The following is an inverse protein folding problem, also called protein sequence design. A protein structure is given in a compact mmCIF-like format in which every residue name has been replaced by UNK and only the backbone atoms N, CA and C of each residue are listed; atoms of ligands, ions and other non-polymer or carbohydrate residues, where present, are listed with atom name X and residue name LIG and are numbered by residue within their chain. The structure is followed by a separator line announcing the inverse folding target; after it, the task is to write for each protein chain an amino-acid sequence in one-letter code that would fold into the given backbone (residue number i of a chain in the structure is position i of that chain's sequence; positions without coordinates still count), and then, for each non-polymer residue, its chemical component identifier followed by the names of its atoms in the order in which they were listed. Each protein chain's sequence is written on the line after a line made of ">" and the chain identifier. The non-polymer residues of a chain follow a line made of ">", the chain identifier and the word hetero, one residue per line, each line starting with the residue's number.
data_IF_443521788007
#
_entry.id   IF_443521788007
#
_cell.length_a   1.000
_cell.length_b   1.000
_cell.length_c   1.000
_cell.angle_alpha   90.00
_cell.angle_beta   90.00
_cell.angle_gamma   90.00
#
_symmetry.space_group_name_H-M   'P 1'
#
loop_
_entity.id
_entity.type
_entity.pdbx_description
1 polymer ?
#
# COMPACT_ATOMS: atom_id res chain seq x y z
N UNK A 1 18.99 -41.82 1.35
CA UNK A 1 17.45 -41.45 1.37
C UNK A 1 17.90 -40.16 2.61
N UNK A 2 18.74 -38.85 1.95
CA UNK A 2 18.64 -37.67 3.43
C UNK A 2 18.76 -36.83 2.37
N UNK A 3 18.24 -36.34 1.24
CA UNK A 3 18.22 -35.45 0.52
C UNK A 3 17.10 -34.55 0.20
N UNK A 4 15.51 -35.19 0.35
CA UNK A 4 14.22 -34.41 0.46
C UNK A 4 13.76 -33.68 1.43
N UNK A 5 14.75 -34.20 2.67
CA UNK A 5 14.03 -33.02 3.71
C UNK A 5 14.18 -31.78 3.69
N UNK A 6 15.47 -31.19 3.23
CA UNK A 6 16.05 -30.24 3.14
C UNK A 6 15.43 -29.00 2.15
N UNK A 7 15.00 -29.83 1.37
CA UNK A 7 14.03 -28.84 -0.02
C UNK A 7 12.79 -28.43 1.03
N UNK A 8 12.18 -29.00 1.45
CA UNK A 8 10.80 -28.46 2.01
C UNK A 8 10.57 -27.60 3.04
N UNK A 9 11.87 -27.29 4.16
CA UNK A 9 12.04 -26.56 5.31
C UNK A 9 12.07 -25.21 4.19
N UNK A 10 12.96 -24.57 2.98
CA UNK A 10 12.97 -23.54 2.55
C UNK A 10 11.67 -23.03 2.07
N UNK A 11 11.14 -23.49 1.92
CA UNK A 11 9.45 -23.41 0.76
C UNK A 11 8.36 -22.30 2.19
N UNK A 12 8.67 -22.87 3.41
CA UNK A 12 8.23 -22.46 4.42
C UNK A 12 8.14 -21.36 4.99
N UNK A 13 9.97 -20.70 4.42
CA UNK A 13 9.84 -18.94 5.09
C UNK A 13 10.11 -17.81 3.72
N UNK A 14 8.97 -18.79 2.84
CA UNK A 14 8.65 -17.54 1.83
C UNK A 14 7.22 -17.07 1.29
N UNK A 15 6.04 -17.58 2.47
CA UNK A 15 5.37 -16.99 2.83
C UNK A 15 5.03 -15.97 3.74
N UNK A 16 6.37 -15.68 4.56
CA UNK A 16 6.01 -15.25 5.65
C UNK A 16 6.31 -13.56 4.91
N UNK A 17 6.86 -13.46 4.28
CA UNK A 17 7.18 -11.82 3.52
C UNK A 17 6.06 -10.90 3.07
N UNK A 18 5.33 -10.37 3.18
CA UNK A 18 4.55 -9.08 2.62
C UNK A 18 2.94 -9.72 3.43
N UNK A 19 2.77 -9.95 5.00
CA UNK A 19 1.96 -9.47 5.25
C UNK A 19 2.23 -7.76 5.48
N UNK A 20 2.07 -6.81 4.70
CA UNK A 20 2.59 -5.71 4.59
C UNK A 20 0.92 -4.98 5.59
N UNK A 21 1.68 -5.24 6.47
CA UNK A 21 0.75 -4.54 7.35
C UNK A 21 0.47 -2.99 7.35
N UNK A 22 -0.16 -2.66 5.94
CA UNK A 22 -0.65 -0.77 5.71
C UNK A 22 -1.38 -0.09 7.51
N UNK A 23 0.03 0.31 8.04
CA UNK A 23 -0.36 0.58 9.19
C UNK A 23 -0.88 2.01 9.12
N UNK A 24 -2.14 2.11 9.47
CA UNK A 24 -2.71 3.56 9.05
C UNK A 24 -2.31 4.35 9.52
N UNK A 25 -2.27 5.82 9.11
CA UNK A 25 -1.26 6.61 9.06
C UNK A 25 -1.69 7.46 10.65
N UNK A 26 -0.84 7.56 11.78
CA UNK A 26 -1.41 8.23 13.17
C UNK A 26 -2.17 8.94 13.00
N UNK A 27 -2.88 9.65 13.91
CA UNK A 27 -3.56 10.81 14.20
C UNK A 27 -2.69 12.41 14.21
N UNK A 28 -3.03 12.85 13.49
CA UNK A 28 -1.72 14.38 13.28
C UNK A 28 -0.48 14.09 12.83
N UNK A 29 -0.54 13.15 12.18
CA UNK A 29 1.26 12.92 11.41
C UNK A 29 1.09 14.00 10.38
N UNK A 30 1.99 13.85 9.73
CA UNK A 30 2.51 14.76 8.29
C UNK A 30 1.81 13.82 7.12
N UNK A 31 1.07 14.58 6.44
CA UNK A 31 0.76 14.02 5.48
C UNK A 31 1.82 12.81 4.62
N UNK A 32 1.70 11.98 4.06
CA UNK A 32 2.83 10.89 3.41
C UNK A 32 3.13 11.43 1.91
N UNK A 33 3.95 11.38 1.77
CA UNK A 33 4.64 11.71 0.62
C UNK A 33 4.09 10.72 -0.39
N UNK A 34 2.63 10.97 -0.49
CA UNK A 34 2.41 9.68 -2.09
C UNK A 34 2.23 10.49 -3.44
N UNK A 35 2.61 10.18 -4.61
CA UNK A 35 2.27 10.02 -5.55
C UNK A 35 1.86 9.29 -6.64
N UNK A 36 0.36 9.43 -7.18
CA UNK A 36 -0.34 9.10 -7.93
C UNK A 36 -0.99 9.29 -9.29
N UNK A 37 -1.11 8.77 -9.99
CA UNK A 37 -1.68 9.80 -11.29
C UNK A 37 -2.99 9.81 -11.38
N UNK A 38 -3.84 11.00 -11.60
CA UNK A 38 -5.39 10.95 -11.67
C UNK A 38 -5.64 10.86 -13.09
N UNK A 39 -6.62 11.01 -13.23
CA UNK A 39 -7.74 10.33 -14.16
C UNK A 39 -7.29 10.79 -15.56
N UNK A 40 -6.59 12.08 -16.11
CA UNK A 40 -6.38 12.47 -16.61
C UNK A 40 -4.74 12.49 -17.17
N UNK A 41 -4.20 11.16 -15.93
CA UNK A 41 -2.83 10.51 -16.21
C UNK A 41 -1.51 11.59 -15.88
N UNK A 42 -2.06 12.63 -15.06
CA UNK A 42 -0.98 13.92 -14.50
C UNK A 42 -0.42 12.94 -13.24
N UNK A 43 0.81 13.34 -12.41
CA UNK A 43 0.98 13.29 -11.55
C UNK A 43 0.58 13.91 -10.33
N UNK A 44 0.24 13.86 -9.34
CA UNK A 44 -0.51 14.48 -8.26
C UNK A 44 0.48 13.79 -7.32
N UNK A 45 0.91 15.20 -6.22
CA UNK A 45 1.28 14.32 -5.10
C UNK A 45 0.57 15.33 -3.75
N UNK A 46 0.02 13.78 -3.23
CA UNK A 46 -0.63 14.44 -1.76
C UNK A 46 -0.47 15.71 -0.71
N UNK A 47 0.67 15.57 -0.58
CA UNK A 47 1.38 16.76 0.27
C UNK A 47 1.10 18.05 -0.37
N UNK A 48 1.57 18.25 -1.95
CA UNK A 48 1.27 20.09 -2.49
C UNK A 48 -0.17 20.06 -2.58
N UNK A 49 -1.50 19.29 -2.67
CA UNK A 49 -2.71 19.66 -2.52
C UNK A 49 -3.64 19.47 -1.13
N UNK A 50 -2.83 18.79 0.39
CA UNK A 50 -2.73 19.23 1.44
C UNK A 50 -2.11 19.98 1.95
N UNK A 51 -1.35 20.53 1.24
CA UNK A 51 -0.50 22.14 1.91
C UNK A 51 -1.59 23.27 2.03
N UNK A 52 -2.65 23.57 0.41
CA UNK A 52 -3.22 24.88 0.51
C UNK A 52 -5.25 24.23 1.17
N UNK A 53 -5.59 22.89 0.82
CA UNK A 53 -6.42 22.85 1.27
C UNK A 53 -6.43 21.39 2.29
N UNK A 54 -7.93 21.26 2.85
CA UNK A 54 -8.15 20.37 3.88
C UNK A 54 -8.37 19.24 2.61
N UNK A 55 -7.71 17.95 2.54
CA UNK A 55 -8.25 16.60 1.95
C UNK A 55 -9.21 15.49 3.07
N UNK A 56 -10.22 14.91 1.79
CA UNK A 56 -10.93 13.90 2.35
C UNK A 56 -9.69 12.56 1.52
N UNK A 57 -9.30 12.03 1.89
CA UNK A 57 -9.04 10.84 1.00
C UNK A 57 -9.64 9.44 1.46
N UNK A 58 -9.87 8.51 0.36
CA UNK A 58 -10.59 7.24 0.69
C UNK A 58 -10.11 6.13 -0.18
N UNK A 59 -10.34 5.43 0.39
CA UNK A 59 -9.32 4.15 -0.75
C UNK A 59 -10.43 2.95 -0.76
N UNK A 60 -10.63 2.64 -2.22
CA UNK A 60 -11.51 1.24 -2.05
C UNK A 60 -11.33 0.38 -3.09
N UNK A 61 -11.29 -0.99 -3.41
CA UNK A 61 -10.69 -1.91 -3.79
C UNK A 61 -10.41 -2.09 -5.33
N UNK A 62 -11.49 -1.46 -5.84
CA UNK A 62 -11.52 -1.72 -7.30
C UNK A 62 -12.53 -0.47 -7.71
N UNK A 63 -12.00 0.35 -9.12
CA UNK A 63 -13.10 1.39 -9.06
C UNK A 63 -14.24 0.45 -10.23
N UNK A 64 -15.27 1.52 -10.44
CA UNK A 64 -16.82 0.99 -11.33
C UNK A 64 -16.90 -0.27 -10.71
N UNK A 65 -16.89 -0.33 -9.53
CA UNK A 65 -17.85 -1.96 -8.48
C UNK A 65 -18.92 -1.52 -7.85
N UNK A 66 -20.09 -2.45 -7.96
CA UNK A 66 -21.25 -1.81 -6.43
C UNK A 66 -20.39 -2.50 -5.23
N UNK A 67 -21.03 -1.43 -4.98
CA UNK A 67 -20.49 -1.52 -3.17
C UNK A 67 -21.38 -2.73 -2.26
#
# INVERSE_FOLDING_TARGET
>A
MKLLSLAMALLLVGCAMNTGKFVPEAKQSRLPDLFERDQYNRLVSLRDYGATNYLLVFFYPEADTPG
#
